data_IF_069756771196
#
_entry.id   IF_069756771196
#
_cell.length_a   1.000
_cell.length_b   1.000
_cell.length_c   1.000
_cell.angle_alpha   90.00
_cell.angle_beta   90.00
_cell.angle_gamma   90.00
#
_symmetry.space_group_name_H-M   'P 1'
#
loop_
_entity.id
_entity.type
_entity.pdbx_description
1 polymer ?
#
# COMPACT_ATOMS: atom_id res chain seq x y z
N UNK A 1 -64.74 -37.33 1.09
CA UNK A 1 -64.43 -36.99 -0.41
C UNK A 1 -62.78 -36.25 -0.15
N UNK A 2 -61.89 -36.56 -0.43
CA UNK A 2 -61.46 -37.94 -1.56
C UNK A 2 -61.62 -37.70 -2.63
N UNK A 3 -60.60 -37.80 -3.47
CA UNK A 3 -59.06 -37.42 -3.67
C UNK A 3 -58.56 -37.19 -5.02
N UNK A 4 -57.30 -37.12 -5.54
CA UNK A 4 -56.24 -37.52 -4.84
C UNK A 4 -55.53 -36.07 -4.86
N UNK A 5 -54.10 -36.08 -5.10
CA UNK A 5 -52.80 -36.45 -5.22
C UNK A 5 -53.04 -36.51 -6.82
N UNK A 6 -51.21 -36.28 -7.90
CA UNK A 6 -50.34 -36.99 -7.43
C UNK A 6 -49.64 -35.79 -8.53
N UNK A 7 -48.11 -35.83 -8.75
CA UNK A 7 -46.98 -36.47 -8.56
C UNK A 7 -45.84 -35.15 -8.04
N UNK A 8 -44.44 -35.33 -8.96
CA UNK A 8 -43.43 -34.43 -9.15
C UNK A 8 -42.46 -34.54 -10.66
N UNK A 9 -41.64 -33.70 -10.21
CA UNK A 9 -39.83 -34.49 -10.49
C UNK A 9 -38.77 -33.30 -10.55
N UNK A 10 -38.13 -33.47 -9.70
CA UNK A 10 -36.47 -32.62 -9.37
C UNK A 10 -35.61 -34.44 -9.67
N UNK A 11 -34.67 -33.62 -10.41
CA UNK A 11 -33.56 -34.77 -10.92
C UNK A 11 -32.35 -34.71 -10.09
N UNK A 12 -31.74 -35.73 -9.11
CA UNK A 12 -30.73 -35.54 -8.57
C UNK A 12 -30.33 -36.77 -9.57
N UNK A 13 -29.01 -37.21 -9.59
CA UNK A 13 -28.19 -38.29 -10.10
C UNK A 13 -27.13 -39.30 -9.55
N UNK A 14 -27.39 -40.11 -8.88
CA UNK A 14 -26.70 -41.19 -8.62
C UNK A 14 -25.43 -41.14 -7.57
N UNK A 15 -25.38 -42.16 -6.97
CA UNK A 15 -24.38 -43.04 -5.94
C UNK A 15 -22.99 -43.43 -7.04
N UNK A 16 -21.84 -44.83 -6.61
CA UNK A 16 -21.95 -44.92 -5.33
C UNK A 16 -20.57 -45.44 -4.45
N UNK A 17 -20.28 -45.73 -3.68
CA UNK A 17 -19.00 -46.15 -2.78
C UNK A 17 -19.41 -47.75 -2.50
N UNK A 18 -17.57 -48.59 -3.08
CA UNK A 18 -17.32 -49.41 -1.97
C UNK A 18 -16.08 -49.29 -2.21
N UNK A 19 -15.42 -50.19 -1.09
CA UNK A 19 -14.08 -50.54 -0.17
C UNK A 19 -13.12 -51.89 -0.58
N UNK A 20 -12.34 -51.35 0.10
CA UNK A 20 -10.73 -52.67 0.73
C UNK A 20 -9.90 -52.75 -0.33
N UNK A 21 -8.67 -52.76 0.43
CA UNK A 21 -7.33 -53.66 1.06
C UNK A 21 -6.27 -54.67 -0.18
N UNK A 22 -5.71 -54.14 -0.08
CA UNK A 22 -4.23 -54.75 0.71
C UNK A 22 -3.52 -56.58 -0.11
N UNK A 23 -2.29 -56.18 -1.12
CA UNK A 23 -1.12 -57.15 -0.26
C UNK A 23 -0.19 -57.72 -1.32
N UNK A 24 1.14 -57.27 -0.99
CA UNK A 24 2.84 -57.79 -1.60
C UNK A 24 3.22 -57.67 -3.11
N UNK A 25 4.34 -57.96 -3.08
CA UNK A 25 5.64 -57.77 -2.03
C UNK A 25 7.05 -58.32 -3.39
N UNK A 26 8.10 -57.92 -3.03
CA UNK A 26 9.18 -58.45 -3.31
C UNK A 26 10.56 -57.45 -3.62
N UNK A 27 11.41 -57.86 -3.19
CA UNK A 27 13.02 -56.94 -3.02
C UNK A 27 13.84 -57.08 -4.02
N UNK A 28 14.44 -56.09 -4.40
CA UNK A 28 16.15 -56.20 -4.55
C UNK A 28 16.81 -55.42 -4.16
N UNK A 29 18.14 -55.00 -3.90
CA UNK A 29 19.61 -54.41 -3.38
C UNK A 29 20.60 -54.36 -4.92
N UNK A 30 20.84 -53.09 -5.41
CA UNK A 30 22.27 -52.76 -5.50
C UNK A 30 22.61 -51.53 -5.42
N UNK A 31 24.08 -51.70 -3.95
CA UNK A 31 24.40 -50.35 -4.29
C UNK A 31 25.01 -49.54 -5.18
N UNK A 32 25.39 -48.26 -5.22
CA UNK A 32 26.42 -47.79 -5.94
C UNK A 32 26.88 -46.08 -4.92
N UNK A 33 28.13 -45.81 -4.15
CA UNK A 33 28.23 -45.18 -3.80
C UNK A 33 28.73 -43.80 -3.88
N UNK A 34 28.20 -43.03 -4.37
CA UNK A 34 28.31 -41.25 -5.29
C UNK A 34 28.71 -40.43 -3.82
N UNK A 35 30.09 -40.18 -4.74
CA UNK A 35 31.21 -39.06 -3.76
C UNK A 35 30.50 -37.88 -3.33
N UNK A 36 30.72 -36.84 -2.33
CA UNK A 36 31.27 -35.57 -2.19
C UNK A 36 30.01 -34.91 -1.61
N UNK A 37 30.75 -35.04 -0.53
CA UNK A 37 29.73 -33.83 0.87
C UNK A 37 30.35 -32.69 1.68
N UNK A 38 31.77 -32.90 0.78
CA UNK A 38 33.31 -31.94 1.85
C UNK A 38 32.42 -30.25 1.14
N UNK A 39 31.05 -29.70 0.54
CA UNK A 39 30.71 -28.60 0.05
C UNK A 39 30.38 -27.89 1.64
N UNK A 40 29.75 -28.59 2.50
CA UNK A 40 29.08 -27.30 3.55
C UNK A 40 30.02 -27.50 5.16
N UNK A 41 31.13 -27.60 5.23
CA UNK A 41 32.06 -27.19 6.12
C UNK A 41 32.55 -25.57 5.94
N UNK A 42 32.37 -24.90 4.43
CA UNK A 42 32.96 -23.87 4.11
C UNK A 42 31.77 -22.82 4.10
N UNK A 43 30.46 -22.82 4.02
CA UNK A 43 29.73 -21.71 4.02
C UNK A 43 29.42 -21.77 5.61
N UNK A 44 29.26 -22.59 6.52
CA UNK A 44 29.05 -21.80 7.94
C UNK A 44 29.73 -20.55 9.02
N UNK A 45 31.03 -20.65 8.42
CA UNK A 45 31.35 -19.20 9.36
C UNK A 45 31.87 -17.99 8.85
N UNK A 46 31.07 -17.68 7.67
CA UNK A 46 31.47 -16.62 6.72
C UNK A 46 30.02 -15.59 7.48
N UNK A 47 29.22 -16.25 7.84
CA UNK A 47 28.14 -15.69 7.88
C UNK A 47 28.01 -14.53 9.33
N UNK A 48 28.47 -15.29 10.55
CA UNK A 48 28.14 -14.15 11.61
C UNK A 48 29.53 -13.15 11.69
N UNK A 49 30.03 -12.97 11.11
CA UNK A 49 30.72 -11.67 11.49
C UNK A 49 30.30 -10.43 10.47
N UNK A 50 28.99 -11.07 9.31
CA UNK A 50 28.92 -9.45 8.44
C UNK A 50 27.61 -9.03 8.92
N UNK A 51 27.17 -9.70 9.52
CA UNK A 51 25.48 -9.48 9.53
C UNK A 51 25.01 -8.17 10.01
N UNK A 52 25.85 -6.94 10.87
CA UNK A 52 25.14 -6.06 11.72
C UNK A 52 25.11 -4.46 10.98
N UNK A 53 26.17 -4.63 9.52
CA UNK A 53 25.86 -3.74 8.39
C UNK A 53 24.79 -3.69 7.62
N UNK A 54 24.33 -5.44 7.31
CA UNK A 54 23.08 -5.41 6.28
C UNK A 54 22.05 -5.12 6.95
N UNK A 55 21.91 -5.53 8.28
CA UNK A 55 20.14 -5.06 8.92
C UNK A 55 20.37 -3.40 9.23
N UNK A 56 21.44 -2.77 9.52
CA UNK A 56 21.44 -1.08 9.50
C UNK A 56 21.09 -0.38 8.22
N UNK A 57 21.56 -1.03 6.94
CA UNK A 57 21.42 -0.61 5.58
C UNK A 57 20.07 -1.03 5.43
N UNK A 58 19.41 -1.94 5.83
CA UNK A 58 17.89 -2.23 5.62
C UNK A 58 16.62 -1.60 5.66
N UNK A 59 16.99 -1.18 7.02
CA UNK A 59 16.14 -0.06 8.04
C UNK A 59 16.77 1.08 7.71
N UNK A 60 17.89 1.82 7.47
CA UNK A 60 17.80 2.88 6.81
C UNK A 60 17.25 3.07 5.41
N UNK A 61 17.36 2.31 4.20
CA UNK A 61 16.90 2.14 2.91
C UNK A 61 15.09 2.69 3.38
N UNK A 62 14.01 1.51 4.46
CA UNK A 62 13.13 1.47 4.84
C UNK A 62 12.65 2.72 5.53
N UNK A 63 13.63 3.45 6.28
CA UNK A 63 12.80 4.65 6.75
C UNK A 63 13.32 5.69 6.26
N UNK A 64 14.11 5.71 5.02
CA UNK A 64 13.91 6.99 4.40
C UNK A 64 12.99 7.04 3.26
N UNK A 65 11.83 6.53 3.17
CA UNK A 65 10.50 6.54 2.25
C UNK A 65 10.13 7.54 1.77
N UNK A 66 10.63 8.42 1.62
CA UNK A 66 10.22 10.02 0.84
C UNK A 66 9.12 9.40 -0.11
N UNK A 67 7.88 9.68 0.42
CA UNK A 67 6.41 9.27 -0.14
C UNK A 67 6.50 10.45 -1.51
N UNK A 68 7.39 10.13 -2.44
CA UNK A 68 6.91 11.15 -4.12
C UNK A 68 5.79 10.48 -4.33
N UNK A 69 4.97 11.57 -4.67
CA UNK A 69 3.81 11.43 -5.86
C UNK A 69 4.47 11.57 -7.25
N UNK A 70 3.76 11.53 -8.20
CA UNK A 70 3.95 12.17 -9.62
C UNK A 70 3.35 13.55 -9.83
N UNK A 71 1.74 13.42 -9.10
CA UNK A 71 1.09 14.36 -9.00
C UNK A 71 1.88 16.08 -9.02
N UNK A 72 1.78 16.02 -7.29
CA UNK A 72 2.56 17.47 -6.49
C UNK A 72 3.92 17.00 -6.00
N UNK A 73 5.59 17.69 -6.47
CA UNK A 73 6.29 17.08 -5.04
C UNK A 73 5.87 17.97 -4.22
N UNK A 74 5.91 17.73 -3.04
CA UNK A 74 6.36 18.40 -1.47
C UNK A 74 7.11 17.78 -0.38
N UNK A 75 6.66 18.09 0.59
CA UNK A 75 7.73 17.56 1.89
C UNK A 75 6.85 17.47 3.23
N UNK A 76 5.42 17.16 2.81
CA UNK A 76 4.27 16.80 3.66
C UNK A 76 3.35 15.47 3.53
N UNK A 77 2.69 15.18 4.25
CA UNK A 77 1.45 13.87 4.02
C UNK A 77 0.53 14.19 4.64
N UNK A 78 -0.77 14.27 3.88
CA UNK A 78 -1.84 15.06 4.63
C UNK A 78 -2.88 13.48 5.04
N UNK A 79 -3.08 14.49 6.64
CA UNK A 79 -4.52 13.50 7.77
C UNK A 79 -5.24 13.27 6.60
N UNK A 80 -6.22 12.44 6.05
CA UNK A 80 -7.03 12.53 5.39
C UNK A 80 -8.80 12.29 6.46
N UNK A 81 -9.37 13.37 6.35
CA UNK A 81 -10.69 13.56 7.42
C UNK A 81 -12.00 12.52 7.40
N UNK A 82 -12.07 12.45 6.03
CA UNK A 82 -12.81 11.32 5.73
C UNK A 82 -12.20 10.14 6.17
N UNK A 83 -11.16 9.33 6.35
CA UNK A 83 -11.19 8.29 6.35
C UNK A 83 -9.76 8.16 7.65
N UNK A 84 -9.30 8.99 8.03
CA UNK A 84 -8.23 9.25 8.81
C UNK A 84 -6.77 8.11 8.84
N UNK A 85 -6.87 8.08 7.35
CA UNK A 85 -5.65 7.61 6.78
C UNK A 85 -4.88 8.74 6.24
N UNK A 86 -3.12 8.52 5.74
CA UNK A 86 -2.42 9.36 6.01
C UNK A 86 -1.66 9.26 4.07
N UNK A 87 -1.99 10.04 3.02
CA UNK A 87 -1.41 10.56 2.16
C UNK A 87 -0.69 11.07 1.45
N UNK A 88 0.08 11.15 0.27
CA UNK A 88 0.50 11.83 0.27
C UNK A 88 -0.15 13.03 -0.17
N UNK A 89 -1.23 13.05 -1.85
CA UNK A 89 -2.27 14.14 -1.75
C UNK A 89 -3.55 13.44 -2.50
N UNK A 90 -4.02 14.16 -2.21
CA UNK A 90 -5.54 13.60 -2.64
C UNK A 90 -6.06 12.90 -4.04
N UNK A 91 -5.09 13.11 -4.64
CA UNK A 91 -4.71 12.24 -6.47
C UNK A 91 -4.64 10.57 -5.64
N UNK A 92 -3.89 10.40 -4.95
CA UNK A 92 -2.91 9.32 -4.66
C UNK A 92 -3.93 8.60 -3.60
N UNK A 93 -5.18 9.24 -2.61
CA UNK A 93 -5.52 9.07 -1.82
C UNK A 93 -7.11 8.52 -2.57
N UNK A 94 -7.43 9.38 -3.64
CA UNK A 94 -8.92 9.14 -4.28
C UNK A 94 -8.12 7.69 -5.71
N UNK A 95 -7.15 7.63 -5.91
CA UNK A 95 -6.90 6.73 -7.05
C UNK A 95 -6.69 5.30 -6.05
N UNK A 96 -6.05 4.94 -4.75
CA UNK A 96 -6.44 3.76 -3.85
C UNK A 96 -8.05 3.36 -3.30
N UNK A 97 -8.83 4.94 -3.34
CA UNK A 97 -10.17 5.00 -2.94
C UNK A 97 -10.66 3.85 -3.95
N UNK A 98 -11.09 4.42 -4.78
CA UNK A 98 -11.39 4.39 -6.26
C UNK A 98 -11.49 2.38 -6.38
N UNK A 99 -10.62 2.07 -6.33
CA UNK A 99 -10.12 0.73 -6.66
C UNK A 99 -10.29 0.16 -5.32
N UNK A 100 -11.20 0.41 -4.16
CA UNK A 100 -11.51 -0.33 -3.21
C UNK A 100 -12.92 -1.73 -3.78
N UNK A 101 -12.74 -2.78 -2.66
CA UNK A 101 -13.43 -3.59 -3.39
C UNK A 101 -14.95 -3.83 -2.76
N UNK A 102 -15.16 -2.82 -1.44
CA UNK A 102 -16.71 -2.72 -1.46
C UNK A 102 -16.95 -1.51 -2.29
N UNK A 103 -18.09 -1.04 -3.00
CA UNK A 103 -18.59 0.39 -3.16
C UNK A 103 -18.79 1.60 -2.53
N UNK A 104 -19.19 0.94 -1.16
CA UNK A 104 -19.56 2.18 -0.21
C UNK A 104 -18.42 2.30 0.41
N UNK A 105 -17.19 2.33 0.20
CA UNK A 105 -15.83 2.51 0.99
C UNK A 105 -15.08 3.83 0.03
N UNK A 106 -15.88 3.71 -1.13
CA UNK A 106 -15.05 4.62 -2.26
C UNK A 106 -15.52 6.15 -1.99
N UNK A 107 -14.80 6.60 -1.96
CA UNK A 107 -14.98 8.32 -1.23
C UNK A 107 -13.49 9.26 -2.16
N UNK A 108 -14.00 10.02 -2.41
CA UNK A 108 -13.25 10.88 -2.63
C UNK A 108 -12.51 12.35 -0.83
N UNK A 109 -11.42 12.65 -1.72
CA UNK A 109 -11.04 13.73 -0.53
C UNK A 109 -11.36 14.78 -0.80
N UNK A 110 -12.39 15.75 -0.26
CA UNK A 110 -12.32 17.37 -0.11
C UNK A 110 -11.62 17.47 0.60
N UNK A 111 -10.91 18.70 -0.59
CA UNK A 111 -9.58 19.19 -0.13
C UNK A 111 -9.66 20.03 1.24
N UNK A 112 -10.42 21.45 1.13
CA UNK A 112 -10.77 21.88 2.09
C UNK A 112 -11.06 21.34 3.60
N UNK A 113 -11.58 20.40 3.60
CA UNK A 113 -11.44 19.74 4.89
C UNK A 113 -10.23 19.06 5.79
N UNK A 114 -8.95 19.03 5.13
CA UNK A 114 -8.05 18.66 5.58
C UNK A 114 -7.77 19.52 6.63
N UNK A 115 -7.47 19.31 7.46
CA UNK A 115 -6.77 20.19 9.31
C UNK A 115 -5.43 19.74 9.36
N UNK A 116 -5.28 18.82 9.67
CA UNK A 116 -3.83 17.74 10.19
C UNK A 116 -2.65 17.69 8.79
N UNK A 117 -1.39 18.10 8.67
CA UNK A 117 -0.52 17.35 7.91
C UNK A 117 0.83 16.68 8.53
N UNK A 118 1.39 16.04 8.40
CA UNK A 118 2.75 15.24 8.67
C UNK A 118 3.14 15.72 8.06
N UNK A 119 4.66 15.78 8.87
CA UNK A 119 6.26 16.39 7.90
C UNK A 119 6.68 15.23 7.38
N UNK A 120 7.19 15.24 6.16
CA UNK A 120 8.11 13.93 5.07
C UNK A 120 9.75 14.00 6.04
N UNK A 121 9.87 15.02 6.58
CA UNK A 121 11.25 14.99 7.05
C UNK A 121 11.31 14.80 8.25
N UNK A 122 10.39 14.89 9.05
CA UNK A 122 10.87 14.49 11.02
C UNK A 122 9.31 14.24 11.23
N UNK A 123 8.68 13.45 10.75
CA UNK A 123 7.24 12.99 10.64
C UNK A 123 6.46 13.73 12.41
N UNK A 124 6.22 14.86 12.29
CA UNK A 124 5.65 15.76 12.98
C UNK A 124 4.35 15.84 12.10
N UNK A 125 3.43 15.41 13.30
CA UNK A 125 1.37 15.49 12.57
C UNK A 125 1.85 16.74 13.14
N UNK A 126 0.72 18.02 12.66
CA UNK A 126 0.96 18.85 13.35
C UNK A 126 -0.82 19.94 11.90
N UNK A 127 -0.91 20.92 12.83
CA UNK A 127 -2.32 21.58 11.34
C UNK A 127 -1.76 22.58 10.77
N UNK A 128 -2.29 22.24 9.66
CA UNK A 128 -2.53 23.24 8.35
C UNK A 128 -1.04 24.33 9.00
N UNK A 129 -0.33 24.69 7.80
CA UNK A 129 0.70 25.73 7.44
C UNK A 129 1.76 25.65 6.84
N UNK A 130 2.15 26.26 6.20
CA UNK A 130 3.02 26.03 5.01
C UNK A 130 4.83 25.61 5.74
N UNK A 131 4.63 25.30 6.72
CA UNK A 131 6.82 25.25 7.50
C UNK A 131 5.67 24.34 8.54
N UNK A 132 6.97 23.14 8.40
CA UNK A 132 7.29 22.42 10.03
C UNK A 132 7.41 23.32 11.28
N UNK A 133 6.32 22.80 11.90
CA UNK A 133 7.05 23.69 13.47
C UNK A 133 8.33 22.68 14.35
N UNK A 134 8.16 22.17 14.20
CA UNK A 134 9.41 21.09 14.49
C UNK A 134 11.10 21.76 13.88
N UNK A 135 10.85 21.44 12.47
CA UNK A 135 11.69 21.32 11.91
C UNK A 135 11.84 22.09 10.75
N UNK A 136 11.44 23.45 10.98
CA UNK A 136 10.96 24.64 10.23
C UNK A 136 10.98 24.53 8.42
N UNK A 137 11.01 23.27 7.72
CA UNK A 137 11.13 23.11 6.50
C UNK A 137 9.87 23.46 5.74
N UNK A 138 10.44 24.13 4.82
CA UNK A 138 8.82 24.61 3.93
C UNK A 138 8.42 23.44 3.14
N UNK A 139 6.98 23.08 3.39
CA UNK A 139 6.34 21.80 2.83
C UNK A 139 6.47 21.97 1.31
N UNK A 140 6.11 23.16 0.97
CA UNK A 140 6.57 23.58 -0.56
C UNK A 140 7.02 24.96 -1.06
N UNK A 141 7.33 25.37 -2.38
CA UNK A 141 7.41 27.06 -2.36
C UNK A 141 6.67 27.71 -2.36
N UNK A 142 4.96 26.31 -3.04
CA UNK A 142 3.98 27.31 -2.86
C UNK A 142 3.08 26.54 -2.30
N UNK A 143 2.41 27.31 -1.73
CA UNK A 143 1.56 26.78 -0.42
C UNK A 143 -0.46 27.68 -0.78
N UNK A 144 -1.00 26.93 -0.42
CA UNK A 144 -2.63 27.48 -0.56
C UNK A 144 -3.27 27.02 1.03
N UNK A 145 -3.38 27.76 1.43
CA UNK A 145 -4.35 27.54 3.02
C UNK A 145 -5.89 27.08 3.05
N UNK A 146 -6.50 28.00 1.74
CA UNK A 146 -7.66 27.91 1.53
C UNK A 146 -8.00 26.52 0.26
N UNK A 147 -6.86 25.89 -0.31
CA UNK A 147 -7.12 24.93 -1.13
C UNK A 147 -6.65 23.73 -0.53
N UNK A 148 -6.04 24.13 0.60
CA UNK A 148 -5.26 22.95 1.72
C UNK A 148 -3.65 22.19 0.72
N UNK A 149 -3.27 22.80 0.05
CA UNK A 149 -2.24 22.94 -1.67
C UNK A 149 -0.87 23.02 -1.78
N UNK A 150 0.03 22.18 -1.67
CA UNK A 150 1.30 22.24 -1.37
C UNK A 150 1.97 21.76 -2.82
N UNK A 151 2.95 22.58 -3.11
CA UNK A 151 3.93 22.30 -4.82
C UNK A 151 5.25 22.65 -4.28
N UNK A 152 6.03 22.27 -4.53
CA UNK A 152 7.52 22.64 -4.42
C UNK A 152 8.09 22.42 -6.08
N UNK A 153 7.51 22.82 -6.84
CA UNK A 153 7.56 23.33 -8.05
C UNK A 153 7.69 24.95 -8.66
N UNK A 154 8.17 25.20 -9.13
CA UNK A 154 7.77 26.94 -9.45
C UNK A 154 7.56 26.92 -10.87
N UNK A 155 5.54 27.16 -10.79
CA UNK A 155 4.88 26.95 -12.25
C UNK A 155 4.43 28.48 -12.45
N UNK A 156 4.24 29.37 -11.38
CA UNK A 156 3.74 30.94 -11.08
C UNK A 156 1.86 29.92 -11.07
N UNK A 157 1.77 29.24 -9.82
CA UNK A 157 0.58 28.78 -9.07
C UNK A 157 -0.21 30.29 -8.45
N UNK A 158 -1.27 30.25 -8.26
CA UNK A 158 -1.98 30.86 -7.77
C UNK A 158 -3.40 30.93 -7.04
N UNK A 159 -4.08 31.67 -6.36
CA UNK A 159 -5.84 30.77 -5.74
C UNK A 159 -6.27 31.73 -6.72
N UNK A 160 -7.33 31.49 -7.24
CA UNK A 160 -8.63 32.18 -7.96
C UNK A 160 -9.54 31.96 -7.46
N UNK A 161 -9.86 33.48 -6.30
CA UNK A 161 -10.68 33.53 -5.25
C UNK A 161 -12.16 32.98 -6.63
N UNK A 162 -12.20 33.60 -7.36
CA UNK A 162 -13.80 33.37 -8.25
C UNK A 162 -14.09 31.71 -8.07
N UNK A 163 -12.92 30.58 -8.41
CA UNK A 163 -13.11 29.40 -8.69
C UNK A 163 -13.15 29.55 -7.60
N UNK A 164 -12.29 29.49 -6.66
CA UNK A 164 -12.33 28.48 -5.17
C UNK A 164 -10.98 27.68 -5.44
N UNK A 165 -10.48 27.87 -6.86
CA UNK A 165 -9.38 26.81 -6.93
C UNK A 165 -7.83 27.43 -7.03
N UNK A 166 -6.38 26.13 -6.91
CA UNK A 166 -5.84 26.47 -7.35
C UNK A 166 -5.38 26.80 -8.62
N UNK A 167 -5.09 27.58 -10.06
CA UNK A 167 -4.61 27.55 -11.01
C UNK A 167 -3.61 27.86 -11.01
N UNK A 168 -2.78 28.00 -12.82
CA UNK A 168 -1.23 27.82 -12.73
C UNK A 168 -1.51 29.26 -14.06
N UNK A 169 -0.47 30.44 -14.10
CA UNK A 169 -0.18 31.27 -14.78
C UNK A 169 0.84 30.50 -16.25
N UNK A 170 -0.13 30.21 -17.26
CA UNK A 170 0.45 29.95 -18.62
C UNK A 170 0.75 31.29 -18.82
N UNK A 171 1.80 31.57 -19.71
CA UNK A 171 2.39 32.95 -20.10
C UNK A 171 1.47 33.01 -21.48
N UNK A 172 0.36 33.66 -21.94
CA UNK A 172 0.22 34.75 -23.08
C UNK A 172 1.13 35.20 -23.84
#
# INVERSE_FOLDING_TARGET
MNLEEDNTKTTLVDQPQENQEAAGDGDNITDEPKTEDYGKMLYGLVFFFFFPALIVFFLLFYVVSVDRCDHYRRRCKLRTPCCNQVFTCRHCHNEATSTLSNPKDRHELVRQDVKQVICAVCNTEQEVSGLCSNCGVKFGEYFCEICKFYDDTIKKQFHCHECGICRILLYS
#
